data_IF_191834166136
#
_entry.id   IF_191834166136
#
_cell.length_a   1.000
_cell.length_b   1.000
_cell.length_c   1.000
_cell.angle_alpha   90.00
_cell.angle_beta   90.00
_cell.angle_gamma   90.00
#
_symmetry.space_group_name_H-M   'P 1'
#
loop_
_entity.id
_entity.type
_entity.pdbx_description
1 polymer ?
#
# COMPACT_ATOMS: atom_id res chain seq x y z
N UNK A 1 -1.24 6.15 15.60
CA UNK A 1 -0.41 5.29 14.65
C UNK A 1 1.15 4.89 15.42
N UNK A 2 1.09 3.51 16.25
CA UNK A 2 2.10 2.98 16.91
C UNK A 2 3.33 3.17 16.19
N UNK A 3 4.92 3.17 16.79
CA UNK A 3 6.18 3.76 16.37
C UNK A 3 6.53 2.58 15.08
N UNK A 4 6.03 0.91 15.39
CA UNK A 4 6.37 0.28 14.21
C UNK A 4 5.97 0.27 13.39
N UNK A 5 4.44 0.43 13.04
CA UNK A 5 3.65 0.73 11.81
C UNK A 5 4.14 2.22 11.15
N UNK A 6 4.44 2.94 11.82
CA UNK A 6 4.73 4.56 11.32
C UNK A 6 5.92 4.18 10.74
N UNK A 7 7.05 3.43 11.49
CA UNK A 7 8.25 3.30 10.61
C UNK A 7 8.39 2.46 9.21
N UNK A 8 7.44 1.70 9.15
CA UNK A 8 7.40 0.25 7.87
C UNK A 8 6.49 1.74 7.14
N UNK A 9 5.27 2.65 7.07
CA UNK A 9 5.25 3.38 6.38
C UNK A 9 5.71 4.07 5.87
N UNK A 10 6.62 4.79 6.45
CA UNK A 10 7.83 5.63 6.47
C UNK A 10 8.36 5.15 5.14
N UNK A 11 9.01 3.90 5.72
CA UNK A 11 9.73 2.40 4.30
C UNK A 11 9.23 2.36 3.13
N UNK A 12 7.72 2.10 3.73
CA UNK A 12 6.51 2.40 1.82
C UNK A 12 7.18 3.33 1.02
N UNK A 13 6.48 4.53 1.65
CA UNK A 13 6.71 6.03 1.26
C UNK A 13 7.83 6.26 0.81
N UNK A 14 9.31 6.13 1.18
CA UNK A 14 10.34 6.44 0.78
C UNK A 14 10.46 5.57 -0.58
N UNK A 15 10.37 4.17 -0.82
CA UNK A 15 10.52 3.23 -1.42
C UNK A 15 9.64 3.41 -2.62
N UNK A 16 8.36 3.99 -2.56
CA UNK A 16 7.78 4.42 -3.53
C UNK A 16 8.11 5.85 -4.47
N UNK A 17 8.55 6.56 -3.61
CA UNK A 17 9.35 7.82 -4.04
C UNK A 17 10.53 7.64 -5.29
N UNK A 18 11.15 6.98 -4.39
CA UNK A 18 12.44 6.45 -5.21
C UNK A 18 12.24 5.33 -6.86
N UNK A 19 11.25 4.70 -6.34
CA UNK A 19 10.83 4.18 -7.75
C UNK A 19 9.90 4.93 -9.17
N UNK A 20 9.07 5.87 -8.57
CA UNK A 20 9.17 6.57 -9.66
C UNK A 20 9.04 7.71 -9.58
N UNK A 21 9.36 8.35 -11.10
CA UNK A 21 9.86 9.87 -10.81
C UNK A 21 8.61 11.00 -10.95
N UNK A 22 7.64 10.47 -10.84
CA UNK A 22 6.58 11.64 -10.99
C UNK A 22 5.85 11.33 -9.20
N UNK A 23 5.03 12.61 -8.99
CA UNK A 23 4.55 12.76 -7.63
C UNK A 23 3.52 12.15 -7.74
N UNK A 24 3.65 11.29 -6.51
CA UNK A 24 3.25 10.55 -5.57
C UNK A 24 2.56 11.01 -4.42
N UNK A 25 1.08 10.97 -4.10
CA UNK A 25 0.91 11.09 -2.71
C UNK A 25 0.58 9.35 -2.33
N UNK A 26 0.61 9.60 -0.66
CA UNK A 26 0.47 8.43 -0.30
C UNK A 26 -0.17 8.83 1.33
N UNK A 27 -1.08 8.18 1.77
CA UNK A 27 -1.81 8.28 3.02
C UNK A 27 -2.11 7.37 3.64
N UNK A 28 -1.24 6.73 4.73
CA UNK A 28 -1.39 5.47 5.61
C UNK A 28 -3.12 5.75 6.62
N UNK A 29 -3.65 5.07 7.23
CA UNK A 29 -4.83 4.94 8.00
C UNK A 29 -4.87 3.82 8.72
N UNK A 30 -4.59 3.67 10.01
CA UNK A 30 -4.63 2.31 11.30
C UNK A 30 -5.02 2.53 11.96
N UNK A 31 -6.21 1.02 12.42
CA UNK A 31 -7.51 0.74 12.87
C UNK A 31 -6.18 0.13 14.22
N UNK A 32 -6.13 0.32 15.43
CA UNK A 32 -5.94 -0.53 16.70
C UNK A 32 -7.32 -0.99 17.48
N UNK A 33 -6.85 -2.52 17.92
CA UNK A 33 -7.98 -3.38 18.74
C UNK A 33 -6.74 -3.68 20.02
N UNK A 34 -7.16 -3.56 21.23
CA UNK A 34 -6.15 -3.82 21.96
C UNK A 34 -4.70 -3.49 22.07
N UNK A 35 -4.35 -2.31 21.33
CA UNK A 35 -3.67 -1.45 21.45
C UNK A 35 -2.07 -2.52 20.23
N UNK A 36 -3.01 -3.30 19.57
CA UNK A 36 -2.59 -4.06 17.99
C UNK A 36 -2.71 -3.40 16.86
N UNK A 37 -2.28 -3.55 16.09
CA UNK A 37 -2.76 -3.21 14.97
C UNK A 37 -3.92 -4.52 14.04
N UNK A 38 -5.14 -3.57 13.95
CA UNK A 38 -5.95 -5.32 13.86
C UNK A 38 -6.19 -4.38 12.08
N UNK A 39 -6.25 -3.42 11.26
CA UNK A 39 -6.50 -2.80 9.86
C UNK A 39 -5.31 -1.89 9.84
N UNK A 40 -5.01 -1.95 8.31
CA UNK A 40 -4.42 -0.58 7.59
C UNK A 40 -4.98 -0.34 6.75
N UNK A 41 -4.79 0.70 6.40
CA UNK A 41 -5.73 1.21 4.80
C UNK A 41 -4.34 2.07 4.26
N UNK A 42 -3.98 2.05 2.99
CA UNK A 42 -3.21 2.61 2.20
C UNK A 42 -3.78 3.46 1.31
N UNK A 43 -3.69 4.40 0.71
CA UNK A 43 -4.34 5.58 -0.42
C UNK A 43 -2.96 5.84 -1.17
N UNK A 44 -2.64 5.49 -2.55
CA UNK A 44 -1.33 5.68 -3.08
C UNK A 44 -2.32 6.52 -4.42
N UNK A 45 -1.69 7.54 -4.63
CA UNK A 45 -2.60 8.56 -5.70
C UNK A 45 -1.17 8.55 -6.93
N UNK A 46 -1.20 8.34 -7.58
CA UNK A 46 0.12 8.37 -8.88
C UNK A 46 -0.68 9.32 -10.29
N UNK A 47 -0.09 9.59 -11.01
CA UNK A 47 0.01 9.96 -12.21
C UNK A 47 0.30 9.59 -13.39
N UNK A 48 0.61 8.12 -13.37
CA UNK A 48 1.06 7.28 -14.27
C UNK A 48 0.61 7.78 -15.86
N UNK A 49 1.20 7.16 -16.45
CA UNK A 49 0.72 7.79 -18.13
C UNK A 49 0.92 6.18 -18.84
N UNK A 50 1.51 5.39 -18.23
CA UNK A 50 0.94 3.88 -19.02
C UNK A 50 0.28 2.55 -18.16
N UNK A 51 -0.34 1.74 -18.33
CA UNK A 51 -0.85 0.99 -17.73
C UNK A 51 0.79 -0.11 -17.07
N UNK A 52 1.90 0.11 -17.92
CA UNK A 52 2.92 -0.97 -17.40
C UNK A 52 3.84 0.09 -16.25
N UNK A 53 3.46 1.41 -15.92
CA UNK A 53 3.44 2.19 -14.59
C UNK A 53 3.10 1.34 -13.49
N UNK A 54 1.35 1.54 -13.84
CA UNK A 54 0.57 1.30 -12.89
C UNK A 54 1.04 -0.81 -12.30
N UNK A 55 1.26 -1.32 -13.47
CA UNK A 55 1.35 -2.94 -13.18
C UNK A 55 2.77 -2.71 -12.39
N UNK A 56 3.79 -2.23 -12.75
CA UNK A 56 4.89 -2.28 -11.77
C UNK A 56 4.97 -1.60 -10.57
N UNK A 57 4.48 -0.58 -10.82
CA UNK A 57 4.30 0.18 -9.05
C UNK A 57 3.27 -1.20 -7.72
N UNK A 58 1.89 -1.48 -8.71
CA UNK A 58 1.25 -2.58 -7.95
C UNK A 58 2.25 -3.48 -7.63
N UNK A 59 2.90 -4.06 -8.43
CA UNK A 59 3.81 -5.34 -7.83
C UNK A 59 4.48 -5.36 -6.90
N UNK A 60 5.37 -3.81 -7.10
CA UNK A 60 6.26 -3.58 -6.41
C UNK A 60 5.76 -2.87 -4.98
N UNK A 61 4.32 -2.70 -4.91
CA UNK A 61 3.72 -2.43 -3.54
C UNK A 61 3.42 -3.57 -2.64
N UNK A 62 2.87 -4.55 -3.90
CA UNK A 62 2.86 -5.62 -3.05
C UNK A 62 4.07 -6.17 -2.46
N UNK A 63 5.00 -6.62 -2.79
CA UNK A 63 6.44 -7.00 -2.06
C UNK A 63 6.42 -6.20 -0.78
N UNK A 64 6.31 -4.50 -1.12
CA UNK A 64 6.63 -4.00 0.18
C UNK A 64 5.69 -4.06 1.32
N UNK A 65 4.04 -4.55 1.19
CA UNK A 65 3.13 -4.91 1.67
C UNK A 65 3.58 -6.38 3.16
N UNK A 66 3.74 -7.34 1.72
CA UNK A 66 5.08 -8.61 2.11
C UNK A 66 5.63 -8.32 3.58
N UNK A 67 6.06 -7.52 3.52
CA UNK A 67 7.49 -7.22 4.45
C UNK A 67 6.63 -6.85 6.23
N UNK A 68 5.47 -6.35 6.26
CA UNK A 68 4.96 -5.62 7.31
C UNK A 68 5.41 -7.36 8.61
N UNK A 69 5.65 -6.64 9.41
CA UNK A 69 6.20 -7.22 10.69
C UNK A 69 4.63 -8.01 11.56
N UNK A 70 3.62 -6.77 11.49
CA UNK A 70 2.29 -7.59 11.63
C UNK A 70 1.83 -8.51 10.68
N UNK A 71 1.92 -9.68 11.06
CA UNK A 71 0.61 -10.74 10.08
C UNK A 71 -0.30 -10.83 10.38
N UNK A 72 -0.71 -10.21 11.54
CA UNK A 72 -2.17 -10.42 11.68
C UNK A 72 -3.68 -9.31 11.69
N UNK A 73 -2.55 -8.39 10.99
CA UNK A 73 -3.18 -7.25 10.86
C UNK A 73 -3.32 -7.55 9.22
N UNK A 74 -5.29 -7.25 9.17
CA UNK A 74 -5.40 -6.54 7.08
C UNK A 74 -4.89 -5.43 6.51
N UNK A 75 -3.89 -5.60 5.52
CA UNK A 75 -3.47 -4.49 4.63
C UNK A 75 -4.43 -4.35 3.47
N UNK A 76 -5.12 -3.01 2.95
CA UNK A 76 -5.70 -2.85 2.16
C UNK A 76 -4.94 -1.62 1.39
N UNK A 77 -4.27 -1.34 0.00
CA UNK A 77 -3.56 -0.80 -0.81
C UNK A 77 -4.51 -0.07 -1.82
N UNK A 78 -5.19 0.95 -1.67
CA UNK A 78 -5.93 1.85 -3.22
C UNK A 78 -4.62 2.36 -3.87
N UNK A 79 -4.51 1.67 -5.10
CA UNK A 79 -3.96 2.35 -6.31
C UNK A 79 -4.91 3.07 -6.83
N UNK A 80 -4.67 4.34 -7.28
CA UNK A 80 -5.34 5.42 -7.85
C UNK A 80 -4.40 5.92 -9.05
N UNK A 81 -4.81 6.36 -9.98
CA UNK A 81 -4.40 7.50 -11.20
C UNK A 81 -5.74 8.50 -10.97
N UNK A 82 -4.75 9.51 -10.33
CA UNK A 82 -5.73 10.50 -10.32
C UNK A 82 -6.99 10.60 -9.54
N UNK A 83 -8.77 9.95 -9.82
CA UNK A 83 -9.66 10.29 -9.26
C UNK A 83 -9.67 8.75 -9.17
N UNK A 84 -9.73 7.64 -10.23
CA UNK A 84 -9.85 6.47 -10.55
C UNK A 84 -9.00 5.30 -9.90
N UNK A 85 -9.71 4.46 -9.01
CA UNK A 85 -8.96 3.46 -8.30
C UNK A 85 -8.31 2.28 -9.88
N UNK A 86 -7.60 1.97 -9.84
CA UNK A 86 -7.22 1.48 -11.16
C UNK A 86 -6.29 -0.03 -10.52
N UNK A 87 -6.15 0.06 -9.32
CA UNK A 87 -5.40 -1.57 -8.48
C UNK A 87 -5.91 -1.48 -6.97
N UNK A 88 -6.11 -2.20 -6.80
CA UNK A 88 -6.78 -2.92 -5.14
C UNK A 88 -5.76 -3.62 -4.53
N UNK A 89 -4.55 -3.66 -3.42
CA UNK A 89 -3.82 -4.56 -2.82
C UNK A 89 -4.31 -5.22 -2.12
N UNK A 90 -4.62 -6.68 -1.31
CA UNK A 90 -5.15 -6.54 -0.39
C UNK A 90 -4.58 -7.68 0.45
N UNK A 91 -3.50 -7.26 1.44
CA UNK A 91 -3.03 -8.27 2.54
C UNK A 91 -3.94 -9.10 3.40
N UNK A 92 -4.17 -10.34 3.67
CA UNK A 92 -5.26 -10.49 4.38
C UNK A 92 -4.41 -11.20 5.62
N UNK A 93 -4.82 -11.33 6.95
CA UNK A 93 -4.42 -11.85 8.44
C UNK A 93 -3.65 -12.85 8.36
N UNK A 94 -3.96 -13.82 7.65
CA UNK A 94 -3.14 -14.91 7.47
C UNK A 94 -1.95 -14.75 6.11
N UNK A 95 -1.34 -13.71 5.61
CA UNK A 95 -0.39 -12.77 5.49
C UNK A 95 -0.44 -13.14 3.62
N UNK A 96 -1.74 -13.93 3.63
CA UNK A 96 -1.96 -14.06 1.74
C UNK A 96 -2.50 -12.72 1.16
N UNK A 97 -1.49 -12.30 -0.59
CA UNK A 97 -1.55 -11.09 -0.71
C UNK A 97 -2.48 -11.74 -2.25
N UNK A 98 -3.65 -10.59 -2.08
CA UNK A 98 -4.19 -10.43 -3.61
C UNK A 98 -4.31 -9.22 -4.14
N UNK A 99 -4.26 -8.96 -5.35
CA UNK A 99 -4.21 -8.20 -6.27
C UNK A 99 -5.23 -8.07 -7.34
N UNK A 100 -5.77 -7.08 -7.54
CA UNK A 100 -7.49 -6.83 -8.43
C UNK A 100 -6.84 -5.55 -8.88
N UNK A 101 -7.08 -5.89 -10.24
CA UNK A 101 -7.15 -4.91 -11.60
C UNK A 101 -8.54 -4.32 -11.59
N UNK A 102 -8.64 -2.87 -11.66
CA UNK A 102 -10.32 -2.40 -11.60
C UNK A 102 -10.72 -1.61 -13.16
N UNK A 103 -9.85 -1.63 -13.97
CA UNK A 103 -9.81 -1.38 -15.52
C UNK A 103 -11.26 -0.11 -15.30
#
# INVERSE_FOLDING_TARGET
>A
MDSVTSSEMKSVRTALKEFIPETIAIVGQARFVDRKLDFLRINVVIQAKTYAEIHALTQYLGSLLENFSDKGAIIVANVKNYNDTVAIIQRDADGDLTVIYTY
#
